data_IF_285648326835
#
_entry.id   IF_285648326835
#
_cell.length_a   1.000
_cell.length_b   1.000
_cell.length_c   1.000
_cell.angle_alpha   90.00
_cell.angle_beta   90.00
_cell.angle_gamma   90.00
#
_symmetry.space_group_name_H-M   'P 1'
#
loop_
_entity.id
_entity.type
_entity.pdbx_description
1 polymer ?
#
# COMPACT_ATOMS: atom_id res chain seq x y z
N UNK A 1 5.20 -2.38 49.13
CA UNK A 1 5.64 -4.03 48.83
C UNK A 1 4.80 -4.75 49.07
N UNK A 2 3.85 -5.36 47.97
CA UNK A 2 3.18 -6.39 48.22
C UNK A 2 3.20 -6.94 46.32
N UNK A 3 3.50 -8.64 45.85
CA UNK A 3 4.02 -9.10 45.16
C UNK A 3 3.55 -9.20 43.64
N UNK A 4 4.61 -9.30 42.89
CA UNK A 4 4.20 -9.97 41.53
C UNK A 4 4.12 -11.56 41.55
N UNK A 5 3.04 -11.90 40.63
CA UNK A 5 3.15 -13.71 39.85
C UNK A 5 4.49 -13.76 38.49
N UNK A 6 5.02 -14.14 38.98
CA UNK A 6 5.92 -14.64 38.08
C UNK A 6 4.93 -16.02 37.37
N UNK A 7 5.55 -16.53 36.52
CA UNK A 7 5.35 -17.95 35.31
C UNK A 7 4.51 -17.27 34.40
N UNK A 8 4.95 -18.33 32.95
CA UNK A 8 5.85 -19.23 32.92
C UNK A 8 6.31 -18.98 30.87
N UNK A 9 8.05 -19.41 31.24
CA UNK A 9 9.00 -19.51 29.89
C UNK A 9 8.21 -20.86 29.11
N UNK A 10 7.77 -20.80 28.32
CA UNK A 10 7.10 -22.37 27.25
C UNK A 10 8.38 -22.29 26.19
N UNK A 11 9.19 -23.05 26.45
CA UNK A 11 10.15 -23.96 25.04
C UNK A 11 9.30 -24.69 24.61
N UNK A 12 9.34 -24.42 23.04
CA UNK A 12 9.16 -25.30 22.54
C UNK A 12 10.76 -26.31 21.78
N UNK A 13 10.27 -27.63 21.65
CA UNK A 13 11.25 -28.12 20.85
C UNK A 13 11.33 -28.19 19.55
N UNK A 14 12.31 -28.47 19.42
CA UNK A 14 13.01 -29.07 17.89
C UNK A 14 12.30 -29.80 17.39
N UNK A 15 11.68 -30.42 15.95
CA UNK A 15 11.51 -30.93 15.31
C UNK A 15 12.24 -31.09 14.14
N UNK A 16 13.21 -32.21 14.31
CA UNK A 16 14.33 -32.91 12.35
C UNK A 16 13.39 -33.67 12.08
N UNK A 17 13.11 -33.38 10.65
CA UNK A 17 13.10 -34.65 9.75
C UNK A 17 12.85 -33.59 8.56
N UNK A 18 13.34 -34.00 7.13
CA UNK A 18 14.31 -34.88 7.08
C UNK A 18 14.89 -35.00 5.28
N UNK A 19 15.67 -35.21 4.84
CA UNK A 19 16.57 -34.87 4.22
C UNK A 19 15.94 -35.87 2.83
N UNK A 20 15.24 -35.23 1.65
CA UNK A 20 15.62 -36.66 0.41
C UNK A 20 16.12 -35.65 -0.37
N UNK A 21 17.32 -36.96 -0.72
CA UNK A 21 18.28 -37.20 -1.72
C UNK A 21 17.33 -37.78 -2.46
N UNK A 22 17.01 -36.67 -3.92
CA UNK A 22 16.26 -37.56 -5.24
C UNK A 22 17.94 -37.59 -6.12
N UNK A 23 18.55 -38.80 -6.40
CA UNK A 23 19.09 -39.12 -7.05
C UNK A 23 18.69 -39.15 -8.60
N UNK A 24 19.20 -38.20 -9.75
CA UNK A 24 18.81 -38.00 -11.40
C UNK A 24 20.08 -38.97 -11.62
N UNK A 25 19.89 -39.84 -12.42
CA UNK A 25 20.41 -40.83 -13.55
C UNK A 25 21.54 -39.72 -14.82
N UNK A 26 22.56 -39.75 -14.67
CA UNK A 26 23.41 -39.48 -15.95
C UNK A 26 22.91 -40.06 -17.22
N UNK A 27 21.52 -38.85 -18.28
CA UNK A 27 21.41 -39.18 -19.56
C UNK A 27 22.58 -39.01 -20.94
N UNK A 28 23.37 -40.24 -21.29
CA UNK A 28 24.03 -40.33 -22.06
C UNK A 28 23.96 -38.95 -23.46
N UNK A 29 24.91 -39.01 -23.83
CA UNK A 29 25.59 -38.40 -25.40
C UNK A 29 25.87 -38.69 -26.08
N UNK A 30 25.53 -38.53 -27.24
CA UNK A 30 25.70 -39.31 -28.28
C UNK A 30 25.75 -38.10 -29.54
N UNK A 31 26.51 -38.33 -30.94
CA UNK A 31 26.59 -36.96 -31.80
C UNK A 31 25.90 -36.77 -33.26
N UNK A 32 25.81 -36.48 -34.03
CA UNK A 32 25.46 -35.93 -35.40
C UNK A 32 23.84 -35.62 -35.44
N UNK A 33 23.91 -34.69 -36.21
CA UNK A 33 23.86 -34.44 -37.43
C UNK A 33 23.71 -33.14 -37.97
N UNK A 34 24.27 -32.36 -38.72
CA UNK A 34 24.16 -30.88 -39.51
C UNK A 34 22.70 -30.37 -40.21
N UNK A 35 22.34 -29.58 -39.56
CA UNK A 35 21.21 -28.83 -40.70
C UNK A 35 21.15 -27.52 -40.82
N UNK A 36 21.59 -27.03 -41.82
CA UNK A 36 21.15 -25.64 -42.27
C UNK A 36 19.89 -25.01 -42.04
N UNK A 37 19.66 -23.60 -41.13
CA UNK A 37 19.00 -23.11 -41.67
C UNK A 37 19.10 -21.48 -40.55
N UNK A 38 18.96 -19.96 -41.51
CA UNK A 38 19.03 -19.37 -40.30
C UNK A 38 18.05 -18.55 -39.47
N UNK A 39 17.58 -17.42 -38.88
CA UNK A 39 18.45 -16.38 -38.49
C UNK A 39 18.14 -16.23 -36.75
N UNK A 40 19.04 -15.46 -35.79
CA UNK A 40 18.50 -15.17 -35.27
C UNK A 40 18.53 -13.68 -35.31
N UNK A 41 17.09 -12.99 -35.05
CA UNK A 41 16.74 -11.58 -35.14
C UNK A 41 17.25 -11.10 -33.79
N UNK A 42 17.68 -10.17 -33.10
CA UNK A 42 17.99 -10.17 -31.88
C UNK A 42 16.91 -9.56 -31.38
N UNK A 43 16.57 -10.53 -29.79
CA UNK A 43 15.20 -10.05 -29.38
C UNK A 43 15.86 -9.65 -28.30
N UNK A 44 15.54 -7.86 -28.38
CA UNK A 44 16.28 -7.68 -26.88
C UNK A 44 15.17 -8.23 -25.98
N UNK A 45 15.37 -8.27 -25.02
CA UNK A 45 14.78 -9.06 -23.63
C UNK A 45 14.60 -7.22 -23.21
N UNK A 46 13.62 -6.75 -23.51
CA UNK A 46 13.04 -5.59 -22.40
C UNK A 46 12.57 -6.53 -21.09
N UNK A 47 14.07 -5.98 -20.54
CA UNK A 47 13.61 -5.62 -18.63
C UNK A 47 12.62 -5.00 -18.40
N UNK A 48 10.93 -5.73 -18.93
CA UNK A 48 9.86 -5.02 -18.14
C UNK A 48 10.86 -4.22 -16.82
N UNK A 49 10.27 -3.02 -16.44
CA UNK A 49 10.15 -2.75 -15.18
C UNK A 49 8.89 -3.02 -14.85
N UNK A 50 8.64 -4.31 -13.90
CA UNK A 50 7.49 -4.59 -13.29
C UNK A 50 6.87 -3.69 -12.83
N UNK A 51 6.44 -2.50 -13.25
CA UNK A 51 5.27 -1.81 -12.61
C UNK A 51 4.57 -2.67 -11.95
N UNK A 52 5.12 -3.04 -10.77
CA UNK A 52 3.85 -3.07 -9.79
C UNK A 52 2.63 -2.39 -9.48
N UNK A 53 1.68 -3.29 -10.03
CA UNK A 53 0.75 -2.64 -9.99
C UNK A 53 0.29 -1.94 -8.44
N UNK A 54 0.22 -0.80 -8.29
CA UNK A 54 -0.43 0.00 -7.19
C UNK A 54 -1.04 -1.03 -6.02
N UNK A 55 -1.99 -1.65 -6.11
CA UNK A 55 -2.69 -2.42 -5.46
C UNK A 55 -2.52 -3.88 -6.10
N UNK A 56 -2.23 -5.16 -5.02
CA UNK A 56 -2.31 -6.58 -5.52
C UNK A 56 -3.45 -6.71 -6.11
N UNK A 57 -3.77 -7.31 -7.01
CA UNK A 57 -4.96 -7.95 -7.82
C UNK A 57 -6.05 -8.21 -6.86
N UNK A 58 -5.81 -8.56 -5.63
CA UNK A 58 -6.82 -9.03 -4.18
C UNK A 58 -7.30 -7.44 -3.75
N UNK A 59 -6.45 -6.37 -3.50
CA UNK A 59 -6.87 -5.34 -3.69
C UNK A 59 -7.66 -4.33 -4.15
N UNK A 60 -7.42 -4.77 -5.58
CA UNK A 60 -8.33 -4.06 -6.60
C UNK A 60 -9.45 -4.58 -6.65
N UNK A 61 -9.63 -6.27 -6.39
CA UNK A 61 -11.19 -6.49 -6.53
C UNK A 61 -12.00 -5.68 -4.96
N UNK A 62 -11.13 -6.06 -3.88
CA UNK A 62 -11.51 -5.46 -2.45
C UNK A 62 -12.32 -3.82 -2.98
N UNK A 63 -11.66 -3.46 -3.85
CA UNK A 63 -11.78 -1.34 -3.91
C UNK A 63 -12.98 -2.12 -5.24
N UNK A 64 -13.12 -2.75 -5.83
CA UNK A 64 -14.23 -3.13 -7.27
C UNK A 64 -15.43 -3.30 -6.69
N UNK A 65 -15.69 -4.38 -5.39
CA UNK A 65 -16.84 -4.49 -4.61
C UNK A 65 -17.16 -3.43 -3.98
N UNK A 66 -16.66 -2.38 -3.28
CA UNK A 66 -16.99 -1.44 -2.87
C UNK A 66 -17.25 -0.23 -3.91
N UNK A 67 -17.23 -0.30 -5.09
CA UNK A 67 -17.68 0.87 -6.02
C UNK A 67 -18.38 1.64 -5.79
N UNK A 68 -19.55 1.22 -5.46
CA UNK A 68 -21.34 2.03 -4.63
C UNK A 68 -20.89 2.57 -3.13
N UNK A 69 -19.80 2.56 -2.43
CA UNK A 69 -20.08 2.27 -1.09
C UNK A 69 -18.72 3.63 -0.74
N UNK A 70 -19.09 4.73 -1.21
CA UNK A 70 -18.00 5.62 -0.87
C UNK A 70 -17.49 5.75 0.82
N UNK A 71 -18.36 5.32 1.93
CA UNK A 71 -17.89 5.51 2.80
C UNK A 71 -16.57 4.35 3.33
N UNK A 72 -17.61 2.92 2.61
CA UNK A 72 -16.60 1.71 3.07
C UNK A 72 -15.02 1.79 1.88
N UNK A 73 -15.32 2.75 0.59
CA UNK A 73 -14.09 2.60 0.10
C UNK A 73 -13.13 3.63 0.54
N UNK A 74 -13.42 5.06 1.13
CA UNK A 74 -12.55 5.63 2.14
C UNK A 74 -11.56 5.09 2.92
N UNK A 75 -12.57 3.96 4.00
CA UNK A 75 -11.91 3.33 4.94
C UNK A 75 -10.84 2.14 4.42
N UNK A 76 -11.51 1.99 3.19
CA UNK A 76 -10.70 0.22 2.95
C UNK A 76 -8.87 1.25 1.69
N UNK A 77 -8.82 2.36 1.43
CA UNK A 77 -7.65 3.24 0.94
C UNK A 77 -7.40 3.47 2.08
N UNK A 78 -7.76 3.90 2.92
CA UNK A 78 -6.94 4.19 4.11
C UNK A 78 -6.31 2.78 5.20
N UNK A 79 -7.25 2.02 5.19
CA UNK A 79 -6.48 0.70 5.56
C UNK A 79 -4.88 0.08 4.50
N UNK A 80 -5.28 0.48 3.36
CA UNK A 80 -3.78 0.02 2.57
C UNK A 80 -2.95 1.39 2.70
N UNK A 81 -3.10 1.85 2.91
CA UNK A 81 -2.36 3.18 3.56
C UNK A 81 -1.20 2.89 4.62
N UNK A 82 -2.18 2.81 5.71
CA UNK A 82 -1.92 2.37 7.15
C UNK A 82 -0.69 1.32 6.81
N UNK A 83 -1.15 0.23 5.81
CA UNK A 83 -0.53 -0.82 5.72
C UNK A 83 1.40 -0.63 5.26
N UNK A 84 1.11 0.22 4.22
CA UNK A 84 2.25 1.24 3.71
C UNK A 84 3.12 1.45 4.73
N UNK A 85 2.49 2.79 5.31
CA UNK A 85 3.41 3.43 6.71
C UNK A 85 4.08 2.43 7.31
N UNK A 86 3.10 1.70 8.03
CA UNK A 86 3.73 0.79 8.73
C UNK A 86 4.99 -0.06 8.36
N UNK A 87 4.74 -0.35 7.01
CA UNK A 87 6.12 -0.79 6.45
C UNK A 87 7.07 -0.29 6.22
N UNK A 88 7.06 1.23 6.02
CA UNK A 88 8.13 2.20 6.46
C UNK A 88 8.72 1.94 7.67
N UNK A 89 8.04 2.48 8.88
CA UNK A 89 8.36 2.55 10.02
C UNK A 89 8.79 1.03 10.04
N UNK A 90 8.57 0.19 10.00
CA UNK A 90 9.23 -0.72 10.35
C UNK A 90 10.62 -1.29 9.82
N UNK A 91 11.09 -1.19 8.80
CA UNK A 91 12.05 -0.74 7.70
C UNK A 91 12.92 0.48 8.06
N UNK A 92 12.34 1.34 8.73
CA UNK A 92 13.05 2.41 9.07
C UNK A 92 13.68 2.20 10.22
N UNK A 93 13.15 1.44 11.04
CA UNK A 93 13.63 0.80 12.60
C UNK A 93 14.49 0.07 12.22
N UNK A 94 14.18 -1.02 11.46
CA UNK A 94 15.21 -2.11 11.03
C UNK A 94 17.17 -1.61 10.22
N UNK A 95 17.93 -1.31 10.32
CA UNK A 95 19.08 -1.03 9.52
C UNK A 95 19.36 -2.02 8.67
N UNK A 96 19.64 -3.61 8.78
CA UNK A 96 19.85 -4.22 8.82
C UNK A 96 18.72 -5.60 7.83
N UNK A 97 17.69 -5.14 7.72
CA UNK A 97 16.98 -5.66 6.45
C UNK A 97 17.97 -5.61 4.91
N UNK A 98 17.40 -6.80 4.64
CA UNK A 98 18.03 -6.93 3.25
C UNK A 98 17.52 -6.06 2.68
N UNK A 99 17.84 -5.58 0.89
CA UNK A 99 17.44 -4.55 0.49
C UNK A 99 16.35 -3.15 0.86
N UNK A 100 16.67 -2.90 2.03
CA UNK A 100 16.13 -1.99 2.80
C UNK A 100 16.03 -0.96 2.16
N UNK A 101 16.86 -0.18 1.19
CA UNK A 101 17.02 0.94 0.94
C UNK A 101 15.85 0.66 -0.38
N UNK A 102 16.20 -0.31 -1.40
CA UNK A 102 15.23 -0.41 -2.64
C UNK A 102 13.71 -0.47 -2.03
N UNK A 103 13.51 -1.56 -0.74
CA UNK A 103 12.27 -1.63 -0.03
C UNK A 103 11.62 -0.18 -0.01
N UNK A 104 12.13 0.73 1.03
CA UNK A 104 11.75 1.82 1.48
C UNK A 104 11.26 2.64 0.36
N UNK A 105 12.21 2.24 -0.49
CA UNK A 105 11.73 3.68 -1.84
C UNK A 105 10.20 3.47 -2.39
N UNK A 106 10.39 1.45 -2.67
CA UNK A 106 9.58 1.26 -3.30
C UNK A 106 7.69 1.88 -2.40
N UNK A 107 8.19 1.28 -1.03
CA UNK A 107 6.92 1.75 -0.23
C UNK A 107 6.78 2.84 -0.28
N UNK A 108 7.56 4.29 -0.28
CA UNK A 108 7.36 5.78 -0.51
C UNK A 108 6.44 6.06 -1.52
N UNK A 109 6.39 5.51 -2.77
CA UNK A 109 6.07 5.65 -4.18
C UNK A 109 4.93 4.60 -3.90
N UNK A 110 4.62 3.35 -3.21
CA UNK A 110 3.48 3.08 -3.39
C UNK A 110 1.87 4.17 -2.54
N UNK A 111 2.83 4.30 -1.57
CA UNK A 111 1.71 5.19 -0.29
C UNK A 111 1.55 6.62 -1.43
N UNK A 112 2.65 7.50 -2.20
CA UNK A 112 2.49 8.71 -3.00
C UNK A 112 1.00 7.94 -3.80
N UNK A 113 1.06 7.10 -4.47
CA UNK A 113 -0.19 6.41 -5.61
C UNK A 113 -1.54 6.40 -4.21
N UNK A 114 -1.41 5.60 -3.68
CA UNK A 114 -2.62 5.66 -2.83
C UNK A 114 -3.12 6.53 -2.23
N UNK A 115 -2.04 7.62 -1.93
CA UNK A 115 -2.69 8.82 -1.44
C UNK A 115 -3.25 9.85 -2.61
N UNK A 116 -2.63 9.76 -3.79
CA UNK A 116 -3.43 10.19 -5.01
C UNK A 116 -4.83 9.73 -5.37
N UNK A 117 -4.63 8.31 -5.39
CA UNK A 117 -6.36 7.73 -5.66
C UNK A 117 -7.43 7.94 -4.31
N UNK A 118 -6.73 8.27 -3.41
CA UNK A 118 -7.79 8.44 -2.21
C UNK A 118 -8.09 10.17 -2.61
N UNK A 119 -7.18 11.20 -3.12
CA UNK A 119 -7.40 12.34 -3.42
C UNK A 119 -8.75 11.89 -4.40
N UNK A 120 -8.38 11.64 -5.42
CA UNK A 120 -9.22 11.34 -6.34
C UNK A 120 -10.42 11.02 -5.99
N UNK A 121 -10.56 9.76 -5.29
CA UNK A 121 -12.13 9.37 -4.69
C UNK A 121 -12.38 10.30 -3.92
N UNK A 122 -12.27 11.31 -3.02
CA UNK A 122 -12.72 12.07 -2.11
C UNK A 122 -13.20 13.48 -2.67
N UNK A 123 -13.24 13.80 -4.32
CA UNK A 123 -13.25 14.51 -5.36
C UNK A 123 -14.63 14.28 -6.03
N UNK A 124 -14.48 12.98 -6.62
CA UNK A 124 -15.34 12.27 -7.04
C UNK A 124 -16.53 12.10 -6.16
N UNK A 125 -16.36 11.90 -4.69
CA UNK A 125 -16.95 11.62 -3.82
C UNK A 125 -17.90 12.85 -3.48
N UNK A 126 -17.51 13.80 -3.40
CA UNK A 126 -17.73 15.48 -3.02
C UNK A 126 -18.32 16.09 -3.98
N UNK A 127 -18.02 16.48 -5.33
CA UNK A 127 -18.91 16.55 -6.88
C UNK A 127 -20.03 15.42 -6.50
N UNK A 128 -20.10 14.83 -6.33
CA UNK A 128 -21.45 13.43 -6.07
C UNK A 128 -22.39 13.95 -5.23
N UNK A 129 -22.13 14.93 -3.62
CA UNK A 129 -22.44 15.32 -3.01
C UNK A 129 -23.12 13.74 -1.97
N UNK A 130 -22.14 12.94 -1.96
CA UNK A 130 -21.94 12.14 -1.12
C UNK A 130 -21.95 12.28 0.10
N UNK A 131 -22.65 11.98 1.60
CA UNK A 131 -22.52 12.08 2.83
C UNK A 131 -20.89 11.28 3.27
N UNK A 132 -20.01 11.38 2.81
CA UNK A 132 -18.73 11.15 3.57
C UNK A 132 -18.69 11.33 4.76
N UNK A 133 -19.17 12.22 5.51
CA UNK A 133 -18.42 13.16 6.55
C UNK A 133 -18.35 12.20 8.05
N UNK A 134 -18.71 10.68 7.76
CA UNK A 134 -18.39 9.69 8.85
C UNK A 134 -16.96 9.15 8.05
N UNK A 135 -17.01 8.87 7.30
CA UNK A 135 -15.68 8.15 7.06
C UNK A 135 -14.03 9.49 7.10
N UNK A 136 -14.47 11.07 7.04
CA UNK A 136 -13.72 11.85 6.75
C UNK A 136 -13.21 12.28 8.45
N UNK A 137 -14.71 11.90 9.31
CA UNK A 137 -14.06 12.46 10.59
C UNK A 137 -12.77 11.56 10.99
N UNK A 138 -12.89 10.13 10.63
CA UNK A 138 -11.76 9.28 10.84
C UNK A 138 -10.53 9.52 10.48
N UNK A 139 -10.70 9.54 9.13
CA UNK A 139 -9.45 10.16 7.91
C UNK A 139 -8.09 11.40 8.49
N UNK A 140 -9.24 12.75 8.76
CA UNK A 140 -8.67 13.70 8.82
C UNK A 140 -7.58 13.32 10.35
N UNK A 141 -7.79 12.80 11.54
CA UNK A 141 -6.99 13.14 12.50
C UNK A 141 -5.93 11.55 12.48
N UNK A 142 -6.12 10.81 11.28
CA UNK A 142 -5.58 9.95 10.55
C UNK A 142 -4.45 10.06 9.55
N UNK A 143 -4.30 11.02 8.80
CA UNK A 143 -3.83 11.84 7.75
C UNK A 143 -2.35 12.84 8.65
N UNK A 144 -3.04 13.64 9.43
CA UNK A 144 -2.67 13.96 10.32
C UNK A 144 -1.36 13.75 10.96
N UNK A 145 -0.76 12.44 11.20
CA UNK A 145 0.21 11.69 11.77
C UNK A 145 1.08 11.28 10.89
N UNK A 146 0.50 10.91 9.28
CA UNK A 146 0.91 9.98 8.27
C UNK A 146 2.58 10.68 8.38
N UNK A 147 3.08 12.56 8.06
CA UNK A 147 4.13 12.87 7.64
C UNK A 147 5.00 12.30 8.99
N UNK A 148 5.00 12.26 10.19
CA UNK A 148 5.95 11.87 11.05
C UNK A 148 6.16 10.53 11.30
N UNK A 149 5.06 9.82 10.87
CA UNK A 149 5.39 7.94 10.57
C UNK A 149 6.49 8.17 9.14
N UNK A 150 6.12 8.93 8.41
CA UNK A 150 7.08 8.79 7.23
C UNK A 150 8.62 9.14 7.48
N UNK A 151 8.70 10.27 8.64
CA UNK A 151 10.26 10.48 9.29
C UNK A 151 10.53 9.64 9.88
N UNK A 152 10.18 8.52 9.73
CA UNK A 152 10.72 7.84 11.01
C UNK A 152 12.18 6.79 10.26
N UNK A 153 12.12 6.86 9.00
CA UNK A 153 13.08 6.34 8.41
C UNK A 153 13.99 7.60 7.88
N UNK A 154 15.08 7.55 8.77
CA UNK A 154 16.45 8.53 8.40
C UNK A 154 16.44 9.20 6.50
N UNK A 155 16.93 10.27 6.39
CA UNK A 155 17.22 10.92 5.21
C UNK A 155 18.53 9.96 4.40
N UNK A 156 18.05 9.58 3.06
CA UNK A 156 19.31 8.71 2.18
C UNK A 156 19.17 9.41 0.60
N UNK A 157 19.88 9.47 0.30
CA UNK A 157 20.09 10.03 -0.97
C UNK A 157 19.38 8.69 -2.27
N UNK A 158 19.49 7.36 -1.73
CA UNK A 158 18.42 6.33 -2.56
C UNK A 158 17.17 6.25 -2.77
N UNK A 159 16.64 7.00 -1.61
CA UNK A 159 15.21 6.90 -1.79
C UNK A 159 14.72 8.65 -1.40
N UNK A 160 15.38 9.51 -1.19
CA UNK A 160 15.06 11.17 -0.38
C UNK A 160 14.23 11.72 -1.18
N UNK A 161 14.32 11.37 -2.69
CA UNK A 161 13.25 12.13 -3.84
C UNK A 161 11.97 11.40 -3.41
N UNK A 162 11.54 9.78 -3.39
CA UNK A 162 10.20 9.40 -3.33
C UNK A 162 9.37 9.28 -1.85
N UNK A 163 10.84 9.91 -1.13
CA UNK A 163 10.03 10.03 0.88
C UNK A 163 9.92 11.61 0.75
N UNK A 164 10.07 12.56 -0.10
CA UNK A 164 9.57 14.15 -0.10
C UNK A 164 8.66 13.94 -1.02
N UNK A 165 8.52 13.41 -1.75
CA UNK A 165 7.22 13.00 -2.65
C UNK A 165 6.04 12.34 -1.70
N UNK A 166 6.03 11.44 -0.98
CA UNK A 166 5.46 10.97 -0.19
C UNK A 166 5.09 11.67 1.10
N UNK A 167 5.82 12.65 1.71
CA UNK A 167 5.60 14.19 2.46
C UNK A 167 4.63 14.68 2.03
N UNK A 168 5.29 15.41 0.91
CA UNK A 168 4.00 16.14 0.16
C UNK A 168 2.28 15.60 -0.30
N UNK A 169 2.66 14.60 -0.78
CA UNK A 169 1.20 13.77 -0.64
C UNK A 169 0.47 13.57 0.66
N UNK A 170 1.25 13.30 1.57
CA UNK A 170 0.23 13.08 3.06
C UNK A 170 0.10 14.21 3.27
N UNK A 171 1.08 15.74 3.07
CA UNK A 171 -0.06 17.05 3.64
C UNK A 171 -0.88 17.17 2.67
N UNK A 172 -0.93 17.34 1.54
CA UNK A 172 -1.98 17.37 0.37
C UNK A 172 -2.96 16.50 0.91
N UNK A 173 -3.08 15.14 1.01
CA UNK A 173 -4.26 14.32 1.37
C UNK A 173 -5.26 15.14 2.94
N UNK A 174 -4.01 14.94 3.77
CA UNK A 174 -4.75 15.58 4.84
C UNK A 174 -5.49 17.53 4.89
N UNK A 175 -5.05 18.28 3.54
CA UNK A 175 -5.61 19.44 3.26
C UNK A 175 -6.24 18.88 3.11
N UNK A 176 -6.38 18.40 1.83
CA UNK A 176 -8.32 17.93 1.00
C UNK A 176 -9.16 17.48 1.59
N UNK A 177 -8.79 16.21 3.01
CA UNK A 177 -9.68 15.49 3.67
C UNK A 177 -9.99 16.40 4.84
N UNK A 178 -9.60 17.45 5.49
CA UNK A 178 -10.46 18.37 5.73
C UNK A 178 -11.16 19.69 5.08
N UNK A 179 -10.39 20.00 3.86
CA UNK A 179 -11.19 21.59 3.49
C UNK A 179 -12.82 20.51 2.91
N UNK A 180 -13.02 19.22 2.42
CA UNK A 180 -13.89 18.55 1.86
C UNK A 180 -14.54 18.33 3.40
N UNK A 181 -14.42 17.79 4.59
CA UNK A 181 -14.81 17.75 6.01
C UNK A 181 -15.84 19.00 6.36
N UNK A 182 -15.16 20.10 6.35
CA UNK A 182 -15.55 21.30 7.02
C UNK A 182 -16.31 22.04 5.70
N UNK A 183 -16.70 21.58 4.45
CA UNK A 183 -17.28 21.79 3.29
C UNK A 183 -18.62 21.14 3.70
N UNK A 184 -18.81 19.85 3.66
CA UNK A 184 -19.40 18.81 4.16
C UNK A 184 -20.63 19.09 5.48
N UNK A 185 -19.91 19.95 6.48
CA UNK A 185 -20.14 20.00 7.51
C UNK A 185 -21.57 21.21 7.78
N UNK A 186 -21.16 22.02 6.68
CA UNK A 186 -21.47 23.56 5.88
C UNK A 186 -22.66 22.96 5.32
N UNK A 187 -22.60 22.24 3.97
CA UNK A 187 -23.53 21.55 3.13
C UNK A 187 -24.72 21.14 3.69
N UNK A 188 -24.47 20.01 4.54
CA UNK A 188 -25.57 19.73 5.06
C UNK A 188 -26.18 19.98 6.39
N UNK A 189 -26.05 20.65 6.93
CA UNK A 189 -26.42 21.72 7.90
C UNK A 189 -27.30 22.31 7.52
N UNK A 190 -27.35 22.94 5.90
CA UNK A 190 -28.99 23.57 4.93
C UNK A 190 -29.06 22.64 4.27
N UNK A 191 -28.62 21.18 3.94
CA UNK A 191 -29.82 20.22 2.84
C UNK A 191 -29.66 19.38 3.77
N UNK A 192 -30.42 19.19 4.67
CA UNK A 192 -31.06 18.47 6.04
C UNK A 192 -31.57 17.09 5.53
N UNK A 193 -32.24 17.11 4.75
CA UNK A 193 -32.64 15.96 4.01
C UNK A 193 -31.91 14.99 2.75
N UNK A 194 -30.84 15.68 2.44
CA UNK A 194 -30.24 15.01 1.69
C UNK A 194 -28.72 14.57 2.56
N UNK A 195 -28.57 14.52 3.57
CA UNK A 195 -27.49 14.18 5.07
C UNK A 195 -27.59 12.47 5.17
N UNK A 196 -27.07 11.82 4.83
CA UNK A 196 -27.10 10.28 5.06
C UNK A 196 -27.71 9.76 4.09
N UNK A 197 -28.24 10.35 2.91
CA UNK A 197 -28.32 9.59 1.88
C UNK A 197 -27.14 9.02 0.93
N UNK A 198 -26.83 7.88 1.29
CA UNK A 198 -25.29 7.72 0.16
C UNK A 198 -25.39 7.92 -1.13
N UNK A 199 -25.22 9.30 -1.39
CA UNK A 199 -24.76 9.24 -2.66
C UNK A 199 -24.49 8.36 -3.53
N UNK A 200 -24.59 7.90 -4.25
CA UNK A 200 -24.16 6.36 -5.00
C UNK A 200 -23.26 6.61 -5.70
N UNK A 201 -22.28 7.50 -5.30
CA UNK A 201 -20.80 8.07 -6.54
C UNK A 201 -21.22 8.32 -7.86
N UNK A 202 -20.52 8.41 -8.12
CA UNK A 202 -21.07 8.26 -9.85
C UNK A 202 -21.35 6.93 -10.54
N UNK A 203 -22.16 7.09 -11.27
CA UNK A 203 -22.74 6.05 -12.21
C UNK A 203 -21.59 5.60 -12.77
#
# INVERSE_FOLDING_TARGET
ALPMPCITKGRITAALVGVVLLSFPALVAGPGVAALAAPPTGVHVASGQQNKDVLTDQESDQIAELRDQPIARIKLYQKFIEQRINAIKDLGANPKAADRKSELRARYEEFTRLSDELQDNLDTFDEAHADIRKALKDLVPATEKWPDILKAAAPDPAYDFSRKTALDAAESTSDQAKKIYDAQLKYFAQHKDEAGKNGTGPS
#
